data_IF_612467145791
#
_entry.id   IF_612467145791
#
_cell.length_a   1.000
_cell.length_b   1.000
_cell.length_c   1.000
_cell.angle_alpha   90.00
_cell.angle_beta   90.00
_cell.angle_gamma   90.00
#
_symmetry.space_group_name_H-M   'P 1'
#
loop_
_entity.id
_entity.type
_entity.pdbx_description
1 polymer ?
#
# COMPACT_ATOMS: atom_id res chain seq x y z
N UNK A 1 -7.80 4.81 31.71
CA UNK A 1 -8.86 5.79 31.24
C UNK A 1 -10.07 4.63 31.29
N UNK A 2 -11.28 5.48 30.44
CA UNK A 2 -12.71 4.85 30.70
C UNK A 2 -13.16 5.79 29.61
N UNK A 3 -14.11 5.52 28.99
CA UNK A 3 -14.92 6.49 27.39
C UNK A 3 -15.74 6.90 28.27
N UNK A 4 -16.05 8.47 28.25
CA UNK A 4 -17.43 9.27 28.80
C UNK A 4 -18.65 8.84 27.82
N UNK A 5 -19.49 9.51 28.26
CA UNK A 5 -20.97 9.14 27.46
C UNK A 5 -20.77 10.04 26.36
N UNK A 6 -20.11 11.13 26.22
CA UNK A 6 -19.51 12.22 25.11
C UNK A 6 -18.77 11.19 23.92
N UNK A 7 -17.95 10.61 24.38
CA UNK A 7 -16.79 9.27 24.06
C UNK A 7 -17.58 8.55 23.30
N UNK A 8 -18.69 7.59 24.08
CA UNK A 8 -19.46 6.43 23.71
C UNK A 8 -20.28 6.87 22.24
N UNK A 9 -20.68 8.12 22.22
CA UNK A 9 -22.08 9.31 21.20
C UNK A 9 -20.62 9.05 20.23
N UNK A 10 -19.88 9.59 20.04
CA UNK A 10 -18.95 9.63 19.47
C UNK A 10 -18.43 8.98 18.54
N UNK A 11 -18.19 7.72 19.50
CA UNK A 11 -18.06 6.47 18.67
C UNK A 11 -19.26 5.60 18.03
N UNK A 12 -20.10 5.85 18.24
CA UNK A 12 -21.33 5.21 17.34
C UNK A 12 -21.74 5.95 16.58
N UNK A 13 -21.32 7.46 16.63
CA UNK A 13 -21.58 8.48 15.26
C UNK A 13 -20.48 7.68 14.43
N UNK A 14 -19.60 7.63 14.50
CA UNK A 14 -18.25 7.49 13.36
C UNK A 14 -18.36 6.27 12.89
N UNK A 15 -18.77 5.13 13.39
CA UNK A 15 -18.93 4.11 13.57
C UNK A 15 -19.85 3.96 12.22
N UNK A 16 -20.70 4.87 12.62
CA UNK A 16 -22.42 4.45 11.72
C UNK A 16 -21.64 5.77 9.75
N UNK A 17 -20.81 5.93 10.08
CA UNK A 17 -19.96 7.06 8.86
C UNK A 17 -19.48 5.73 7.94
N UNK A 18 -19.58 5.64 6.35
CA UNK A 18 -19.13 5.65 5.84
C UNK A 18 -17.65 5.80 5.56
N UNK A 19 -16.85 5.26 5.26
CA UNK A 19 -15.34 5.90 4.57
C UNK A 19 -15.80 6.12 3.09
N UNK A 20 -15.61 7.42 2.42
CA UNK A 20 -15.39 7.25 1.38
C UNK A 20 -13.98 6.62 0.61
N UNK A 21 -14.43 6.29 -0.97
CA UNK A 21 -13.62 5.47 -1.68
C UNK A 21 -12.02 6.94 -1.51
N UNK A 22 -10.94 6.86 -1.30
CA UNK A 22 -10.26 7.81 -1.25
C UNK A 22 -9.75 8.68 -2.61
N UNK A 23 -9.89 9.69 -2.51
CA UNK A 23 -10.00 10.75 -3.94
C UNK A 23 -8.62 10.62 -4.56
N UNK A 24 -7.55 10.37 -3.62
CA UNK A 24 -5.84 10.83 -4.30
C UNK A 24 -5.57 9.64 -3.11
N UNK A 25 -4.93 8.37 -4.05
CA UNK A 25 -4.02 7.38 -3.25
C UNK A 25 -2.74 8.16 -3.41
N UNK A 26 -2.12 8.77 -2.31
CA UNK A 26 -0.73 8.98 -2.49
C UNK A 26 0.05 8.56 -2.79
N UNK A 27 0.57 8.57 -4.11
CA UNK A 27 1.53 7.35 -4.76
C UNK A 27 2.92 7.58 -4.64
N UNK A 28 3.45 7.78 -3.00
CA UNK A 28 4.51 7.94 -3.04
C UNK A 28 5.96 6.59 -3.36
N UNK A 29 5.60 5.98 -4.16
CA UNK A 29 5.95 4.83 -5.02
C UNK A 29 6.77 5.18 -6.17
N UNK A 30 5.57 5.97 -6.96
CA UNK A 30 5.44 6.84 -8.46
C UNK A 30 6.10 7.72 -8.13
N UNK A 31 6.02 8.72 -7.25
CA UNK A 31 7.15 10.15 -6.68
C UNK A 31 8.47 9.53 -6.87
N UNK A 32 8.85 8.73 -6.05
CA UNK A 32 10.09 7.82 -6.34
C UNK A 32 10.75 7.52 -7.57
N UNK A 33 9.57 7.02 -8.06
CA UNK A 33 10.27 6.57 -9.30
C UNK A 33 10.22 8.00 -10.49
N UNK A 34 9.88 8.58 -10.76
CA UNK A 34 10.36 10.09 -11.31
C UNK A 34 11.05 10.74 -10.51
N UNK A 35 11.23 10.56 -9.19
CA UNK A 35 12.77 10.93 -8.72
C UNK A 35 14.11 10.45 -9.38
N UNK A 36 13.63 9.28 -9.18
CA UNK A 36 15.30 8.48 -9.74
C UNK A 36 15.44 8.55 -11.07
N UNK A 37 14.15 9.34 -12.06
CA UNK A 37 14.27 9.44 -13.13
C UNK A 37 15.09 10.43 -12.98
N UNK A 38 14.62 11.58 -12.93
CA UNK A 38 15.41 13.34 -13.06
C UNK A 38 16.87 13.32 -12.14
N UNK A 39 16.85 12.06 -11.25
CA UNK A 39 18.36 12.16 -10.50
C UNK A 39 19.67 11.49 -11.36
N UNK A 40 19.22 10.60 -12.56
CA UNK A 40 19.98 10.30 -13.40
C UNK A 40 19.96 8.52 -12.70
N UNK A 41 19.57 7.96 -11.92
CA UNK A 41 18.89 7.01 -11.26
C UNK A 41 18.89 5.70 -11.82
N UNK A 42 18.74 4.65 -11.32
CA UNK A 42 18.15 3.57 -11.78
C UNK A 42 16.21 3.18 -11.08
N UNK A 43 15.23 3.63 -12.15
CA UNK A 43 14.41 3.58 -11.57
C UNK A 43 13.50 1.66 -11.28
N UNK A 44 13.88 1.39 -12.46
CA UNK A 44 13.71 -0.30 -12.49
C UNK A 44 14.64 -1.18 -11.27
N UNK A 45 15.08 -0.91 -11.11
CA UNK A 45 16.38 -1.37 -9.67
C UNK A 45 15.30 -0.95 -8.78
N UNK A 46 15.38 0.39 -8.54
CA UNK A 46 13.97 0.97 -6.97
C UNK A 46 12.96 0.25 -7.38
N UNK A 47 12.17 -0.21 -8.55
CA UNK A 47 10.82 -1.17 -8.30
C UNK A 47 11.50 -2.24 -7.80
N UNK A 48 12.34 -3.23 -8.25
CA UNK A 48 12.60 -4.48 -7.81
C UNK A 48 12.69 -4.65 -6.68
N UNK A 49 13.68 -3.59 -5.95
CA UNK A 49 13.92 -3.33 -4.19
C UNK A 49 12.76 -3.26 -3.52
N UNK A 50 11.63 -2.18 -3.98
CA UNK A 50 10.13 -1.86 -3.28
C UNK A 50 9.21 -3.39 -3.62
N UNK A 51 9.11 -3.68 -4.81
CA UNK A 51 8.39 -5.34 -4.63
C UNK A 51 8.96 -6.35 -3.72
N UNK A 52 10.41 -6.42 -3.47
CA UNK A 52 10.91 -7.59 -2.49
C UNK A 52 10.68 -7.14 -1.45
N UNK A 53 10.29 -5.79 -0.65
CA UNK A 53 9.76 -5.36 0.62
C UNK A 53 8.24 -5.93 0.64
N UNK A 54 7.35 -5.78 -0.95
CA UNK A 54 5.95 -5.79 -0.67
C UNK A 54 5.92 -7.53 -0.34
N UNK A 55 6.91 -7.86 -0.92
CA UNK A 55 6.33 -9.92 -0.94
C UNK A 55 7.20 -10.28 0.59
N UNK A 56 7.87 -9.56 1.19
CA UNK A 56 8.38 -9.63 2.69
C UNK A 56 7.37 -9.48 3.46
N UNK A 57 6.56 -8.14 3.16
CA UNK A 57 5.40 -8.18 4.28
C UNK A 57 4.14 -9.14 3.94
N UNK A 58 3.35 -9.36 2.77
CA UNK A 58 3.10 -9.98 2.68
C UNK A 58 3.38 -11.68 3.10
N UNK A 59 4.60 -12.12 3.18
CA UNK A 59 5.47 -13.31 3.91
C UNK A 59 4.81 -13.09 5.22
N UNK A 60 5.07 -12.01 5.86
CA UNK A 60 4.46 -12.09 7.10
C UNK A 60 3.14 -11.95 7.72
N UNK A 61 2.35 -11.23 6.78
CA UNK A 61 0.86 -11.35 6.93
C UNK A 61 0.31 -12.79 7.27
N UNK A 62 0.70 -13.87 5.83
CA UNK A 62 0.40 -14.72 5.54
C UNK A 62 0.89 -15.51 6.91
N UNK A 63 2.22 -15.62 7.73
CA UNK A 63 1.89 -16.29 8.42
C UNK A 63 1.53 -15.91 9.65
N UNK A 64 1.53 -14.36 10.19
CA UNK A 64 0.43 -14.07 11.14
C UNK A 64 -0.76 -14.32 11.27
N UNK A 65 -1.71 -14.32 9.98
CA UNK A 65 -3.21 -14.97 9.95
C UNK A 65 -3.31 -16.52 10.24
N UNK A 66 -2.33 -17.45 9.86
CA UNK A 66 -1.80 -19.00 9.94
C UNK A 66 -1.73 -18.98 11.30
N UNK A 67 -1.16 -18.17 11.75
CA UNK A 67 -0.52 -18.70 13.32
C UNK A 67 -1.67 -19.37 13.76
N UNK A 68 -1.55 -20.71 15.12
CA UNK A 68 -2.38 -21.46 15.89
C UNK A 68 -2.76 -20.47 16.52
N UNK A 69 -4.23 -20.42 17.05
CA UNK A 69 -5.24 -19.36 17.76
C UNK A 69 -5.07 -17.80 17.55
N UNK A 70 -4.83 -17.67 16.22
CA UNK A 70 -5.30 -16.13 15.28
C UNK A 70 -6.57 -15.98 15.37
N UNK A 71 -7.29 -14.91 16.78
CA UNK A 71 -8.13 -14.05 16.29
C UNK A 71 -8.46 -14.00 14.32
N UNK A 72 -10.14 -13.94 14.81
CA UNK A 72 -11.00 -13.90 13.09
C UNK A 72 -10.72 -12.10 12.92
N UNK A 73 -10.29 -11.38 14.02
CA UNK A 73 -9.86 -9.53 13.76
C UNK A 73 -8.58 -9.60 13.37
N UNK A 74 -7.59 -10.64 13.90
CA UNK A 74 -6.47 -10.62 13.14
C UNK A 74 -6.33 -11.02 11.75
N UNK A 75 -6.58 -12.09 11.56
CA UNK A 75 -7.13 -12.65 9.72
C UNK A 75 -7.48 -11.92 9.18
N UNK A 76 -8.63 -11.07 9.27
CA UNK A 76 -9.57 -10.42 8.27
C UNK A 76 -8.49 -9.10 8.04
N UNK A 77 -8.20 -8.36 9.06
CA UNK A 77 -7.12 -6.93 9.13
C UNK A 77 -5.89 -7.53 8.23
N UNK A 78 -5.59 -8.95 8.41
CA UNK A 78 -4.27 -9.34 7.60
C UNK A 78 -4.60 -9.74 5.89
N UNK A 79 -5.73 -10.13 5.84
CA UNK A 79 -5.97 -10.47 4.51
C UNK A 79 -6.79 -9.18 3.86
N UNK A 80 -7.18 -7.83 4.39
CA UNK A 80 -7.34 -6.66 3.93
C UNK A 80 -6.11 -6.28 3.29
N UNK A 81 -4.96 -6.05 4.06
CA UNK A 81 -3.71 -5.67 3.66
C UNK A 81 -2.95 -6.44 2.87
N UNK A 82 -2.95 -7.60 3.03
CA UNK A 82 -2.60 -8.40 1.42
C UNK A 82 -2.83 -7.98 0.24
N UNK A 83 -4.86 -8.09 0.14
CA UNK A 83 -5.12 -7.67 -1.13
C UNK A 83 -4.68 -6.34 -1.58
N UNK A 84 -4.30 -5.30 -0.36
CA UNK A 84 -3.42 -4.16 -1.06
C UNK A 84 -2.23 -4.38 -1.31
N UNK A 85 -1.82 -5.23 -0.98
CA UNK A 85 -0.06 -5.48 -1.47
C UNK A 85 0.20 -5.75 -2.92
N UNK A 86 -1.29 -6.92 -3.09
CA UNK A 86 -0.79 -7.50 -4.30
C UNK A 86 -1.61 -6.69 -5.33
N UNK A 87 -2.85 -5.49 -4.88
CA UNK A 87 -2.60 -4.37 -6.14
C UNK A 87 -1.38 -3.56 -6.11
N UNK A 88 -0.38 -3.47 -5.28
CA UNK A 88 0.49 -2.77 -5.67
C UNK A 88 1.40 -3.04 -6.33
N UNK A 89 1.17 -4.41 -6.11
CA UNK A 89 2.28 -5.10 -6.71
C UNK A 89 2.23 -5.88 -8.19
N UNK A 90 0.97 -5.72 -8.75
CA UNK A 90 0.19 -5.39 -9.59
C UNK A 90 0.77 -4.47 -10.65
N UNK A 91 0.34 -3.28 -9.96
CA UNK A 91 0.69 -1.84 -10.22
C UNK A 91 2.02 -1.69 -10.74
N UNK A 92 3.05 -1.93 -9.61
CA UNK A 92 4.50 -1.96 -10.21
C UNK A 92 5.05 -3.15 -11.24
N UNK A 93 4.07 -3.76 -11.33
CA UNK A 93 4.80 -5.02 -12.67
C UNK A 93 4.19 -4.19 -14.35
N UNK A 94 3.18 -3.29 -14.00
CA UNK A 94 2.46 -2.74 -15.40
C UNK A 94 3.59 -1.72 -15.49
N UNK A 95 4.22 -0.56 -14.35
CA UNK A 95 4.71 0.49 -14.48
C UNK A 95 6.30 0.19 -14.98
N UNK A 96 7.09 -1.01 -14.10
CA UNK A 96 8.52 -1.53 -14.49
C UNK A 96 8.07 -1.64 -15.82
N UNK A 97 7.24 -2.39 -16.87
CA UNK A 97 6.65 -2.80 -18.45
C UNK A 97 6.85 -1.78 -19.02
N UNK A 98 6.25 -0.25 -18.47
CA UNK A 98 6.38 1.06 -19.13
C UNK A 98 7.76 2.04 -18.54
N UNK A 99 8.41 2.08 -17.74
CA UNK A 99 9.36 2.47 -17.56
C UNK A 99 10.06 3.03 -18.67
N UNK A 100 10.79 2.61 -19.75
CA UNK A 100 11.25 2.84 -20.91
C UNK A 100 10.48 4.97 -21.59
N UNK A 101 9.24 3.92 -21.60
CA UNK A 101 8.32 5.56 -22.31
C UNK A 101 8.53 6.79 -21.25
N UNK A 102 8.43 5.96 -19.85
CA UNK A 102 8.33 7.19 -19.19
C UNK A 102 9.35 7.90 -18.95
N UNK A 103 10.75 7.10 -18.79
CA UNK A 103 11.64 8.23 -18.85
C UNK A 103 11.72 8.91 -19.91
N UNK A 104 11.38 8.53 -21.23
CA UNK A 104 11.46 9.37 -22.27
C UNK A 104 10.53 10.69 -21.88
N UNK A 105 9.17 10.56 -21.78
CA UNK A 105 8.14 11.65 -21.65
C UNK A 105 8.74 12.51 -20.17
N UNK A 106 9.40 12.11 -19.07
CA UNK A 106 9.77 12.65 -18.07
C UNK A 106 11.06 13.38 -18.52
N UNK A 107 12.12 12.88 -19.61
CA UNK A 107 13.10 13.62 -19.79
C UNK A 107 13.19 14.82 -21.14
N UNK A 108 11.92 14.22 -21.58
CA UNK A 108 11.01 15.38 -22.41
C UNK A 108 10.37 16.78 -22.39
N UNK A 109 9.96 16.75 -20.47
CA UNK A 109 9.79 17.78 -20.00
C UNK A 109 10.30 18.67 -19.34
#
# INVERSE_FOLDING_TARGET
YRATDEGTRELSRWAGEITPPAPFVANEIFAKVVVAILSGGDPAAYLSTQRAAHMERMRQLTALKAAQGADLATVLSADYALNHLDADLRWMSTTAARLTTLTAEVDAA
#
